data_IF_915456884244
#
_entry.id   IF_915456884244
#
_cell.length_a   1.000
_cell.length_b   1.000
_cell.length_c   1.000
_cell.angle_alpha   90.00
_cell.angle_beta   90.00
_cell.angle_gamma   90.00
#
_symmetry.space_group_name_H-M   'P 1'
#
loop_
_entity.id
_entity.type
_entity.pdbx_description
1 polymer ?
#
# COMPACT_ATOMS: atom_id res chain seq x y z
N UNK A 1 -33.57 32.05 19.61
CA UNK A 1 -32.09 30.80 19.73
C UNK A 1 -31.34 32.09 20.33
N UNK A 2 -31.09 31.57 21.66
CA UNK A 2 -29.92 32.17 22.09
C UNK A 2 -28.91 32.11 21.08
N UNK A 3 -27.99 33.82 21.31
CA UNK A 3 -26.23 33.57 20.54
C UNK A 3 -25.58 32.98 20.86
N UNK A 4 -25.11 31.82 22.52
CA UNK A 4 -24.60 31.24 22.58
C UNK A 4 -24.75 29.56 21.83
N UNK A 5 -25.91 29.35 21.07
CA UNK A 5 -26.20 28.54 20.67
C UNK A 5 -25.58 28.12 18.67
N UNK A 6 -25.42 29.63 18.55
CA UNK A 6 -25.13 29.70 17.49
C UNK A 6 -23.13 30.07 17.33
N UNK A 7 -23.15 30.25 18.74
CA UNK A 7 -21.50 30.36 19.24
C UNK A 7 -21.05 28.91 18.97
N UNK A 8 -21.79 28.08 19.38
CA UNK A 8 -21.33 26.62 20.03
C UNK A 8 -21.37 26.12 18.72
N UNK A 9 -22.60 26.32 17.42
CA UNK A 9 -22.39 26.07 16.54
C UNK A 9 -21.23 26.08 15.35
N UNK A 10 -21.26 27.61 15.56
CA UNK A 10 -20.46 28.06 14.50
C UNK A 10 -18.63 27.52 15.18
N UNK A 11 -18.23 26.99 16.57
CA UNK A 11 -16.90 26.60 16.65
C UNK A 11 -16.86 25.32 16.97
N UNK A 12 -17.86 24.31 16.08
CA UNK A 12 -18.00 23.55 16.06
C UNK A 12 -17.43 22.96 14.35
N UNK A 13 -17.87 24.20 13.50
CA UNK A 13 -17.25 24.51 12.44
C UNK A 13 -15.79 25.32 12.26
N UNK A 14 -15.22 25.50 13.36
CA UNK A 14 -13.42 26.22 13.59
C UNK A 14 -13.12 24.42 12.98
N UNK A 15 -12.47 24.26 11.59
CA UNK A 15 -11.69 22.87 11.71
C UNK A 15 -10.58 23.16 12.59
N UNK A 16 -10.08 22.02 13.04
CA UNK A 16 -9.56 21.58 14.15
C UNK A 16 -8.25 21.33 13.40
N UNK A 17 -7.29 22.68 13.11
CA UNK A 17 -6.25 22.45 12.63
C UNK A 17 -5.34 21.17 13.45
N UNK A 18 -5.66 20.77 14.41
CA UNK A 18 -4.51 19.95 15.21
C UNK A 18 -4.99 18.56 14.91
N UNK A 19 -6.46 18.42 14.14
CA UNK A 19 -6.45 17.37 13.76
C UNK A 19 -5.41 16.46 12.73
N UNK A 20 -5.60 15.42 13.61
CA UNK A 20 -4.33 14.56 12.05
C UNK A 20 -4.91 14.18 10.93
N UNK A 21 -3.90 14.43 9.97
CA UNK A 21 -4.90 14.70 8.40
C UNK A 21 -4.09 12.86 8.07
N UNK A 22 -4.93 12.69 6.83
CA UNK A 22 -4.05 11.76 5.78
C UNK A 22 -3.19 12.47 4.92
N UNK A 23 -2.27 11.94 4.72
CA UNK A 23 -1.49 12.02 3.91
C UNK A 23 -0.56 11.25 2.84
N UNK A 24 -1.01 11.42 1.48
CA UNK A 24 -0.02 10.60 0.45
C UNK A 24 1.15 10.46 0.84
N UNK A 25 1.61 8.95 0.57
CA UNK A 25 2.95 8.90 0.55
C UNK A 25 3.38 8.70 -1.05
N UNK A 26 4.07 9.32 -1.46
CA UNK A 26 4.79 9.53 -3.03
C UNK A 26 6.09 8.70 -2.64
N UNK A 27 6.61 8.06 -3.71
CA UNK A 27 8.30 7.45 -3.80
C UNK A 27 8.55 7.88 -5.27
N UNK A 28 9.50 8.54 -5.95
CA UNK A 28 10.05 8.70 -6.66
C UNK A 28 10.24 7.59 -7.93
N UNK A 29 10.40 6.20 -7.74
CA UNK A 29 10.46 5.45 -8.42
C UNK A 29 9.51 4.59 -8.40
N UNK A 30 8.45 4.87 -8.26
CA UNK A 30 7.12 3.98 -8.70
C UNK A 30 6.70 4.66 -9.89
N UNK A 31 5.72 3.53 -10.71
CA UNK A 31 5.22 3.76 -11.70
C UNK A 31 3.99 4.36 -11.47
N UNK A 32 3.85 5.44 -12.34
CA UNK A 32 2.91 6.52 -12.24
C UNK A 32 1.42 6.24 -12.03
N UNK A 33 0.42 6.37 -11.15
CA UNK A 33 -1.00 5.66 -10.77
C UNK A 33 -1.66 5.69 -12.07
N UNK A 34 -2.36 4.86 -12.51
CA UNK A 34 -3.27 5.02 -13.92
C UNK A 34 -4.72 5.23 -13.78
N UNK A 35 -4.86 6.12 -11.90
CA UNK A 35 -6.28 6.53 -11.99
C UNK A 35 -6.14 7.40 -10.69
N UNK A 36 -7.39 8.29 -10.40
CA UNK A 36 -7.79 9.01 -9.65
C UNK A 36 -7.08 8.23 -8.14
N UNK A 37 -5.69 7.93 -7.95
CA UNK A 37 -5.86 7.26 -6.19
C UNK A 37 -4.02 7.70 -6.08
N UNK A 38 -3.84 7.65 -4.80
CA UNK A 38 -1.99 7.75 -4.59
C UNK A 38 -1.73 6.53 -4.11
N UNK A 39 -0.62 6.26 -4.60
CA UNK A 39 0.53 5.33 -4.38
C UNK A 39 -0.01 4.44 -3.08
N UNK A 40 0.37 5.19 -1.63
CA UNK A 40 0.09 5.24 -0.22
C UNK A 40 -0.78 6.12 0.22
N UNK A 41 -1.32 6.02 1.56
CA UNK A 41 -1.70 6.96 2.22
C UNK A 41 -1.03 6.88 3.86
N UNK A 42 -0.66 7.88 4.15
CA UNK A 42 -0.39 7.68 5.76
C UNK A 42 -1.46 8.56 6.65
N UNK A 43 -1.82 8.13 7.81
CA UNK A 43 -2.52 8.51 8.58
C UNK A 43 -2.11 7.88 10.64
N UNK A 44 -1.32 9.03 11.27
CA UNK A 44 -0.88 8.65 12.33
C UNK A 44 0.45 7.81 12.15
N UNK A 45 0.33 6.67 12.71
CA UNK A 45 1.36 5.47 12.72
C UNK A 45 0.75 4.49 11.49
N UNK A 46 -0.50 4.91 10.19
CA UNK A 46 -0.87 3.73 9.73
C UNK A 46 -0.25 3.95 8.32
N UNK A 47 0.46 3.29 7.66
CA UNK A 47 0.40 3.43 6.05
C UNK A 47 -0.45 2.62 5.42
N UNK A 48 -1.43 2.82 4.48
CA UNK A 48 -2.01 2.20 3.44
C UNK A 48 -1.74 2.52 2.00
N UNK A 49 -0.81 0.82 1.33
CA UNK A 49 -0.44 1.04 0.11
C UNK A 49 -1.16 0.36 -0.73
N UNK A 50 -1.49 1.39 -1.56
CA UNK A 50 -2.77 0.71 -2.53
C UNK A 50 -1.97 -0.66 -3.92
N UNK A 51 -3.14 -1.39 -3.99
CA UNK A 51 -2.70 -2.10 -4.79
C UNK A 51 -1.71 -1.89 -5.70
N UNK A 52 -0.40 -2.98 -5.91
CA UNK A 52 0.67 -2.79 -6.53
C UNK A 52 0.70 -3.62 -7.49
N UNK A 53 0.86 -3.35 -9.16
CA UNK A 53 1.01 -4.66 -10.17
C UNK A 53 2.44 -4.96 -10.28
N UNK A 54 2.79 -5.94 -11.16
CA UNK A 54 4.26 -5.68 -11.65
C UNK A 54 4.91 -5.17 -12.44
N UNK A 55 4.56 -3.99 -12.39
CA UNK A 55 5.24 -2.71 -13.48
C UNK A 55 6.64 -2.19 -12.97
N UNK A 56 7.41 -3.07 -13.57
CA UNK A 56 8.55 -2.38 -13.20
C UNK A 56 9.03 -0.78 -13.08
N UNK A 57 9.18 -0.12 -12.12
CA UNK A 57 9.21 1.32 -12.52
C UNK A 57 10.57 1.64 -13.50
N UNK A 58 11.98 1.59 -13.59
CA UNK A 58 12.85 1.70 -14.42
C UNK A 58 12.42 1.35 -15.78
N UNK A 59 11.79 0.24 -16.32
CA UNK A 59 11.29 0.23 -17.72
C UNK A 59 10.40 0.75 -18.00
N UNK A 60 9.05 0.95 -17.25
CA UNK A 60 7.20 1.03 -17.13
C UNK A 60 7.35 0.12 -18.05
N UNK A 61 7.27 -1.44 -17.88
CA UNK A 61 7.02 -2.87 -18.56
C UNK A 61 6.72 -3.80 -16.99
N UNK A 62 5.83 -5.09 -17.57
CA UNK A 62 5.68 -6.22 -16.83
C UNK A 62 7.38 -6.76 -15.92
N UNK A 63 7.61 -6.97 -15.38
CA UNK A 63 8.74 -7.81 -14.78
C UNK A 63 9.09 -8.83 -15.41
N UNK A 64 7.76 -9.75 -16.13
CA UNK A 64 8.13 -10.84 -16.69
C UNK A 64 7.07 -11.39 -16.88
N UNK A 65 6.75 -12.06 -18.07
CA UNK A 65 5.20 -13.37 -17.85
C UNK A 65 5.28 -14.20 -16.60
N UNK A 66 5.79 -14.36 -15.60
CA UNK A 66 5.25 -15.65 -14.67
C UNK A 66 5.41 -14.76 -13.35
N UNK A 67 4.55 -16.08 -12.59
CA UNK A 67 3.87 -15.17 -11.19
C UNK A 67 5.39 -14.85 -10.64
N UNK A 68 6.37 -15.83 -10.58
CA UNK A 68 7.51 -15.49 -9.54
C UNK A 68 8.07 -14.30 -9.95
N UNK A 69 8.22 -13.70 -11.11
CA UNK A 69 9.23 -12.47 -11.58
C UNK A 69 7.49 -11.38 -10.77
N UNK A 70 6.64 -11.64 -11.37
CA UNK A 70 5.50 -10.72 -10.96
C UNK A 70 5.19 -10.40 -9.24
N UNK A 71 5.34 -11.60 -8.61
CA UNK A 71 5.10 -11.33 -7.57
C UNK A 71 6.23 -11.03 -6.53
N UNK A 72 7.23 -10.80 -6.73
CA UNK A 72 8.91 -10.02 -6.72
C UNK A 72 8.59 -8.67 -6.90
N UNK A 73 8.53 -8.16 -8.15
CA UNK A 73 7.73 -7.06 -8.45
C UNK A 73 6.91 -6.38 -8.11
N UNK A 74 5.88 -6.68 -7.83
CA UNK A 74 5.19 -6.41 -6.70
C UNK A 74 5.18 -6.12 -5.09
N UNK A 75 5.75 -6.54 -4.71
CA UNK A 75 6.47 -6.36 -3.57
C UNK A 75 7.68 -6.00 -3.65
N UNK A 76 8.38 -5.26 -4.62
CA UNK A 76 9.37 -4.66 -4.10
C UNK A 76 8.79 -3.06 -4.81
N UNK A 77 7.30 -3.01 -5.40
CA UNK A 77 7.00 -1.73 -5.18
C UNK A 77 6.28 -1.33 -3.72
N UNK A 78 5.09 -2.33 -3.77
CA UNK A 78 4.68 -2.26 -2.00
C UNK A 78 5.81 -1.68 -1.18
N UNK A 79 7.39 -1.94 -1.08
CA UNK A 79 8.47 -1.81 0.23
C UNK A 79 8.79 -0.40 -0.52
N UNK A 80 9.10 -0.13 -1.57
CA UNK A 80 9.28 1.46 -2.23
C UNK A 80 8.27 2.48 -1.34
N UNK A 81 6.87 2.05 -1.34
CA UNK A 81 6.02 3.03 -0.84
C UNK A 81 6.09 2.99 0.63
N UNK A 82 6.31 2.04 1.08
CA UNK A 82 6.37 1.10 2.57
C UNK A 82 7.60 2.61 3.16
N UNK A 83 8.93 2.39 2.68
CA UNK A 83 10.29 2.99 3.02
C UNK A 83 10.08 4.26 2.50
N UNK A 84 9.39 5.01 1.48
CA UNK A 84 8.95 6.19 1.66
C UNK A 84 8.10 6.91 2.70
N UNK A 85 7.14 6.32 3.40
CA UNK A 85 6.55 6.11 4.47
C UNK A 85 7.11 6.36 5.86
N UNK A 86 8.37 5.78 5.69
CA UNK A 86 9.42 5.63 6.90
C UNK A 86 8.88 4.27 7.29
N UNK A 87 8.54 3.18 6.77
CA UNK A 87 8.14 1.96 7.53
C UNK A 87 8.88 0.97 6.66
N UNK A 88 8.13 -0.57 6.83
CA UNK A 88 9.24 -1.26 5.73
C UNK A 88 8.29 -3.00 5.67
N UNK A 89 8.91 -4.23 4.41
CA UNK A 89 8.37 -5.28 4.60
C UNK A 89 7.91 -5.73 6.25
N UNK A 90 9.04 -6.03 6.97
CA UNK A 90 8.55 -5.94 8.46
C UNK A 90 7.66 -5.35 9.53
N UNK A 91 7.36 -4.17 8.84
CA UNK A 91 6.25 -3.39 9.83
C UNK A 91 4.87 -3.78 8.89
N UNK A 92 4.79 -4.45 8.13
CA UNK A 92 3.46 -4.54 7.17
C UNK A 92 2.33 -5.89 8.21
N UNK A 93 1.16 -4.80 8.62
CA UNK A 93 0.57 -5.81 9.20
C UNK A 93 -0.93 -6.61 8.64
N UNK A 94 -0.74 -6.20 7.33
CA UNK A 94 -1.61 -7.24 6.61
C UNK A 94 -1.34 -6.97 4.78
N UNK A 95 -1.46 -7.61 4.30
CA UNK A 95 -1.64 -7.98 2.60
C UNK A 95 -3.20 -8.66 2.14
N UNK A 96 -3.56 -7.70 0.99
CA UNK A 96 -4.21 -8.57 0.01
C UNK A 96 -3.44 -8.56 -1.27
N UNK A 97 -4.07 -10.46 -1.30
CA UNK A 97 -2.92 -10.71 -2.78
C UNK A 97 -4.13 -10.57 -3.58
N UNK A 98 -3.84 -10.67 -4.73
CA UNK A 98 -4.88 -10.65 -5.98
C UNK A 98 -4.22 -11.49 -6.87
N UNK A 99 -5.02 -12.81 -7.25
CA UNK A 99 -4.26 -13.40 -8.32
C UNK A 99 -5.47 -13.60 -9.82
N UNK A 100 -5.43 -13.68 -10.77
CA UNK A 100 -5.81 -14.02 -12.12
C UNK A 100 -5.73 -15.56 -12.23
N UNK A 101 -5.28 -16.62 -11.66
CA UNK A 101 -5.33 -17.88 -11.24
C UNK A 101 -5.03 -18.85 -10.31
N UNK A 102 -5.84 -18.93 -9.41
CA UNK A 102 -5.38 -19.61 -8.40
C UNK A 102 -4.06 -21.33 -8.26
N UNK A 103 -4.10 -21.32 -9.46
CA UNK A 103 -3.27 -22.75 -9.90
C UNK A 103 -1.74 -22.09 -9.52
N UNK A 104 -1.22 -20.42 -9.81
CA UNK A 104 -0.08 -20.24 -9.53
C UNK A 104 -0.07 -19.80 -7.84
N UNK A 105 -1.02 -20.25 -7.17
CA UNK A 105 -0.77 -19.90 -5.42
C UNK A 105 0.40 -20.19 -5.05
N UNK A 106 1.27 -21.49 -5.12
CA UNK A 106 2.19 -22.23 -4.12
C UNK A 106 3.51 -21.64 -5.22
N UNK A 107 3.38 -20.90 -6.24
CA UNK A 107 4.45 -20.52 -6.77
C UNK A 107 5.16 -18.92 -6.25
N UNK A 108 3.48 -17.99 -6.50
CA UNK A 108 3.38 -16.69 -5.45
C UNK A 108 3.83 -17.05 -3.94
N UNK A 109 3.61 -18.22 -3.35
CA UNK A 109 4.00 -18.41 -1.54
C UNK A 109 4.99 -18.61 -1.67
N UNK A 110 6.07 -19.01 -2.31
CA UNK A 110 7.63 -19.33 -2.08
C UNK A 110 8.06 -17.93 -2.83
N UNK A 111 7.85 -16.95 -3.60
CA UNK A 111 8.19 -15.68 -3.77
C UNK A 111 7.57 -14.74 -2.70
N UNK A 112 6.42 -14.49 -2.22
CA UNK A 112 6.25 -13.96 -0.93
C UNK A 112 6.78 -14.31 0.04
N UNK A 113 7.06 -15.30 0.33
CA UNK A 113 7.90 -15.61 1.65
C UNK A 113 9.23 -15.39 1.95
N UNK A 114 10.01 -15.66 0.30
CA UNK A 114 11.16 -15.19 0.28
C UNK A 114 11.48 -13.58 0.99
N UNK A 115 10.64 -13.03 0.14
CA UNK A 115 10.06 -11.39 0.06
C UNK A 115 10.34 -10.84 1.80
N UNK A 116 9.53 -11.33 2.42
CA UNK A 116 9.20 -11.02 3.89
C UNK A 116 9.89 -12.04 4.96
N UNK A 117 11.06 -12.88 4.49
CA UNK A 117 12.04 -13.01 5.37
C UNK A 117 12.05 -13.23 6.79
N UNK A 118 10.55 -14.21 7.13
CA UNK A 118 10.67 -14.81 8.22
C UNK A 118 9.53 -14.33 9.04
N UNK A 119 8.70 -13.07 8.67
CA UNK A 119 7.61 -12.24 8.79
C UNK A 119 7.02 -12.70 8.39
N UNK A 120 5.44 -12.82 9.00
CA UNK A 120 3.91 -13.55 8.22
C UNK A 120 3.12 -12.77 8.85
N UNK A 121 2.56 -11.34 8.09
CA UNK A 121 1.32 -9.97 7.68
C UNK A 121 0.47 -10.94 7.89
N UNK A 122 -0.73 -10.69 8.32
CA UNK A 122 -1.88 -11.15 8.04
C UNK A 122 -2.44 -11.49 6.43
N UNK A 123 -3.15 -12.23 6.01
CA UNK A 123 -2.95 -12.16 4.41
C UNK A 123 -4.93 -12.45 4.08
N UNK A 124 -5.16 -11.88 3.09
CA UNK A 124 -6.11 -12.55 2.37
C UNK A 124 -5.90 -12.91 0.56
N UNK A 125 -5.71 -14.03 0.02
CA UNK A 125 -5.65 -14.27 -1.01
C UNK A 125 -7.21 -14.94 -2.29
N UNK A 126 -7.28 -14.43 -3.05
CA UNK A 126 -8.07 -14.30 -3.52
C UNK A 126 -7.94 -14.34 -5.66
N UNK A 127 -8.83 -15.48 -6.10
CA UNK A 127 -8.75 -15.17 -7.43
C UNK A 127 -9.78 -14.28 -8.19
N UNK A 128 -9.40 -12.85 -8.93
CA UNK A 128 -9.62 -12.45 -9.46
C UNK A 128 -10.46 -12.52 -10.85
N UNK A 129 -11.52 -12.14 -11.27
CA UNK A 129 -11.90 -12.03 -12.74
C UNK A 129 -11.02 -11.52 -13.46
N UNK A 130 -10.45 -9.98 -13.24
CA UNK A 130 -9.54 -9.43 -14.14
C UNK A 130 -8.26 -8.64 -12.98
N UNK A 131 -7.37 -8.37 -14.10
CA UNK A 131 -6.82 -7.39 -13.20
C UNK A 131 -6.57 -5.69 -14.03
N UNK A 132 -5.96 -4.62 -13.84
CA UNK A 132 -6.58 -3.31 -14.71
C UNK A 132 -5.37 -3.26 -15.97
N UNK A 133 -4.14 -3.98 -15.86
CA UNK A 133 -3.58 -3.99 -16.94
C UNK A 133 -3.21 -5.87 -17.69
N UNK A 134 -3.04 -5.58 -18.84
CA UNK A 134 -3.21 -6.92 -19.81
C UNK A 134 -1.74 -7.53 -18.87
N UNK A 135 -1.66 -9.01 -19.06
CA UNK A 135 -0.72 -9.70 -18.80
C UNK A 135 -0.39 -9.78 -17.00
N UNK A 136 -1.51 -8.81 -16.17
CA UNK A 136 -1.18 -8.81 -14.93
C UNK A 136 -1.48 -10.08 -14.02
N UNK A 137 -0.79 -10.61 -13.95
CA UNK A 137 -0.96 -12.21 -13.10
C UNK A 137 -1.48 -11.98 -11.30
N UNK A 138 -1.02 -11.12 -10.96
CA UNK A 138 -1.28 -10.49 -8.98
C UNK A 138 -0.65 -9.13 -9.16
N UNK A 139 -1.58 -9.02 -8.14
CA UNK A 139 -1.89 -7.43 -7.72
C UNK A 139 -1.49 -7.54 -6.08
N UNK A 140 -1.25 -6.85 -5.56
CA UNK A 140 -0.85 -7.08 -4.17
C UNK A 140 -1.18 -5.27 -3.06
N UNK A 141 -1.87 -5.40 -2.28
CA UNK A 141 -2.21 -4.13 -1.38
C UNK A 141 -1.39 -4.63 0.19
N UNK A 142 -1.28 -3.67 0.58
CA UNK A 142 -0.29 -3.87 2.55
C UNK A 142 -1.38 -2.78 3.33
N UNK A 143 -1.20 -3.09 4.22
CA UNK A 143 -1.23 -2.22 5.31
C UNK A 143 0.11 -2.41 6.09
N UNK A 144 0.32 -1.33 6.62
CA UNK A 144 1.85 -1.55 7.80
C UNK A 144 1.77 -0.20 8.27
N UNK A 145 2.61 -0.24 9.67
CA UNK A 145 3.04 0.44 10.55
C UNK A 145 3.93 1.34 10.83
N UNK A 146 4.46 2.48 10.56
CA UNK A 146 4.98 3.52 10.82
C UNK A 146 6.13 3.84 12.18
N UNK A 147 6.89 3.10 12.73
CA UNK A 147 7.78 3.32 13.41
C UNK A 147 7.24 4.56 13.84
N UNK A 148 6.83 5.31 15.46
CA UNK A 148 7.48 6.48 15.78
C UNK A 148 8.68 7.11 15.53
N UNK A 149 8.95 8.38 14.86
CA UNK A 149 10.24 9.09 14.80
C UNK A 149 10.56 9.60 16.34
N UNK A 150 11.66 8.78 16.61
CA UNK A 150 12.32 9.27 18.28
C UNK A 150 12.16 10.80 17.72
N UNK A 151 11.48 11.60 18.40
CA UNK A 151 11.82 13.31 18.30
C UNK A 151 13.00 13.28 19.56
N UNK A 152 14.15 12.92 19.28
CA UNK A 152 15.21 13.45 20.01
C UNK A 152 15.07 14.35 20.86
N UNK A 153 15.04 14.07 21.78
CA UNK A 153 15.40 15.01 23.43
C UNK A 153 16.78 15.77 22.92
#
# INVERSE_FOLDING_TARGET
MSDDILAFIMNQNAKDETAPAATPVVAANLPAPVGPYSPGMGFERLIFVSGQGATDPATGRLAGPDIEAQTEQCLRNVQAILEAGGSSLKQVLRCGVFLTDMAEFQRMNAVYSRMFDGHRPARTTVQVAALPHEGLKVEIDAVAIAPQKNVGM
#
